data_IF_459853923350
#
_entry.id   IF_459853923350
#
_cell.length_a   1.000
_cell.length_b   1.000
_cell.length_c   1.000
_cell.angle_alpha   90.00
_cell.angle_beta   90.00
_cell.angle_gamma   90.00
#
_symmetry.space_group_name_H-M   'P 1'
#
loop_
_entity.id
_entity.type
_entity.pdbx_description
1 polymer ?
#
# COMPACT_ATOMS: atom_id res chain seq x y z
N UNK A 1 49.75 2.34 -15.60
CA UNK A 1 48.71 2.84 -15.92
C UNK A 1 47.31 2.63 -16.19
N UNK A 2 47.72 1.34 -16.86
CA UNK A 2 46.37 0.45 -17.91
C UNK A 2 45.36 -0.23 -16.62
N UNK A 3 46.32 -0.75 -15.45
CA UNK A 3 45.69 -1.12 -13.81
C UNK A 3 45.05 -0.39 -13.27
N UNK A 4 45.52 1.00 -13.08
CA UNK A 4 44.38 1.90 -12.61
C UNK A 4 42.87 2.41 -13.59
N UNK A 5 43.63 2.48 -14.55
CA UNK A 5 42.31 2.62 -15.32
C UNK A 5 40.88 1.42 -15.40
N UNK A 6 41.62 0.63 -15.36
CA UNK A 6 40.74 -0.82 -15.41
C UNK A 6 39.78 -0.72 -14.45
N UNK A 7 40.68 -0.20 -13.00
CA UNK A 7 40.51 -0.57 -11.57
C UNK A 7 39.30 0.66 -11.51
N UNK A 8 39.11 1.59 -11.90
CA UNK A 8 38.56 3.01 -12.36
C UNK A 8 37.37 2.51 -12.86
N UNK A 9 37.64 1.66 -14.03
CA UNK A 9 35.95 1.56 -15.34
C UNK A 9 35.61 0.26 -14.64
N UNK A 10 36.35 -0.80 -13.57
CA UNK A 10 35.65 -1.43 -12.88
C UNK A 10 34.34 -0.75 -11.69
N UNK A 11 34.87 0.42 -11.16
CA UNK A 11 34.38 0.89 -10.00
C UNK A 11 33.08 1.60 -10.64
N UNK A 12 33.16 1.86 -11.77
CA UNK A 12 31.68 2.80 -12.71
C UNK A 12 31.05 1.69 -13.06
N UNK A 13 31.37 0.72 -13.51
CA UNK A 13 30.82 -0.41 -13.93
C UNK A 13 29.73 -0.86 -12.76
N UNK A 14 30.25 -1.07 -11.73
CA UNK A 14 29.63 -1.43 -10.52
C UNK A 14 28.57 -0.74 -9.84
N UNK A 15 28.68 0.70 -9.59
CA UNK A 15 28.34 1.59 -9.64
C UNK A 15 26.85 1.97 -10.15
N UNK A 16 27.31 2.16 -12.14
CA UNK A 16 26.43 2.06 -12.42
C UNK A 16 25.00 0.69 -12.79
N UNK A 17 25.53 -0.43 -11.94
CA UNK A 17 24.83 -1.61 -11.90
C UNK A 17 24.05 -1.56 -10.53
N UNK A 18 24.84 -0.84 -9.69
CA UNK A 18 23.71 -0.31 -8.31
C UNK A 18 22.79 0.32 -8.40
N UNK A 19 23.11 1.44 -9.91
CA UNK A 19 21.97 2.63 -9.85
C UNK A 19 20.86 2.27 -10.21
N UNK A 20 20.93 0.91 -11.18
CA UNK A 20 20.44 0.51 -12.05
C UNK A 20 19.66 -0.44 -11.23
N UNK A 21 19.81 -1.30 -10.63
CA UNK A 21 19.37 -2.22 -8.98
C UNK A 21 18.36 -1.08 -8.44
N UNK A 22 18.85 -0.05 -8.39
CA UNK A 22 18.34 0.62 -7.60
C UNK A 22 16.65 1.04 -7.98
N UNK A 23 16.58 1.64 -9.42
CA UNK A 23 16.16 2.01 -9.99
C UNK A 23 15.20 1.09 -10.06
N UNK A 24 15.18 -0.02 -10.47
CA UNK A 24 14.24 -0.85 -10.93
C UNK A 24 13.44 -2.08 -9.15
N UNK A 25 14.14 -1.32 -7.83
CA UNK A 25 13.25 -1.87 -6.55
C UNK A 25 12.90 -0.86 -6.41
N UNK A 26 13.15 0.61 -6.59
CA UNK A 26 12.17 1.57 -6.20
C UNK A 26 11.03 1.61 -7.57
N UNK A 27 11.06 1.48 -8.57
CA UNK A 27 9.63 0.86 -10.07
C UNK A 27 8.86 0.23 -9.04
N UNK A 28 9.29 -1.26 -8.72
CA UNK A 28 8.90 -2.05 -8.06
C UNK A 28 7.75 -1.28 -6.83
N UNK A 29 8.69 -0.89 -5.68
CA UNK A 29 8.29 -0.45 -4.76
C UNK A 29 7.24 0.46 -4.99
N UNK A 30 7.16 1.51 -5.69
CA UNK A 30 6.35 2.09 -6.25
C UNK A 30 4.98 1.61 -7.02
N UNK A 31 4.69 0.73 -7.48
CA UNK A 31 3.93 -0.43 -8.04
C UNK A 31 3.07 -1.00 -6.91
N UNK A 32 3.99 -1.29 -5.82
CA UNK A 32 3.35 -1.88 -4.96
C UNK A 32 2.84 -1.29 -3.57
N UNK A 33 3.02 0.05 -3.90
CA UNK A 33 2.48 1.38 -3.09
C UNK A 33 1.41 1.97 -3.92
N UNK A 34 1.26 1.28 -4.88
CA UNK A 34 -0.12 2.10 -5.75
C UNK A 34 -1.23 0.66 -5.86
N UNK A 35 -0.57 -0.33 -5.53
CA UNK A 35 -1.00 -1.66 -5.39
C UNK A 35 -2.21 -1.46 -4.07
N UNK A 36 -1.05 -0.95 -3.09
CA UNK A 36 -1.61 -1.16 -1.58
C UNK A 36 -2.79 -0.06 -1.22
N UNK A 37 -2.02 1.32 -1.97
CA UNK A 37 -3.28 2.56 -2.26
C UNK A 37 -4.67 1.95 -2.37
N UNK A 38 -5.02 1.16 -3.64
CA UNK A 38 -5.82 1.02 -3.80
C UNK A 38 -6.63 -0.40 -3.01
N UNK A 39 -5.76 -1.37 -2.30
CA UNK A 39 -6.27 -1.87 -1.67
C UNK A 39 -7.02 -1.35 -0.35
N UNK A 40 -6.36 -0.27 0.36
CA UNK A 40 -6.60 0.65 1.45
C UNK A 40 -7.93 1.05 1.22
N UNK A 41 -8.17 1.87 0.02
CA UNK A 41 -9.24 2.59 -0.64
C UNK A 41 -10.64 1.72 -0.72
N UNK A 42 -10.28 0.17 -0.80
CA UNK A 42 -10.88 -0.75 -1.02
C UNK A 42 -11.63 -1.26 0.02
N UNK A 43 -10.76 -1.03 1.40
CA UNK A 43 -10.55 -2.10 2.63
C UNK A 43 -11.61 -0.47 3.27
N UNK A 44 -11.40 0.75 3.43
CA UNK A 44 -11.74 1.87 4.17
C UNK A 44 -13.67 1.77 3.51
N UNK A 45 -13.51 1.75 2.10
CA UNK A 45 -14.99 1.56 1.63
C UNK A 45 -15.47 0.54 2.06
N UNK A 46 -15.24 -1.26 2.22
CA UNK A 46 -15.84 -2.00 2.85
C UNK A 46 -16.24 -1.64 4.43
N UNK A 47 -15.37 -1.00 5.34
CA UNK A 47 -15.15 -0.69 6.81
C UNK A 47 -16.69 0.33 6.80
N UNK A 48 -16.73 1.01 5.72
CA UNK A 48 -17.82 1.95 6.23
C UNK A 48 -19.19 1.62 5.70
N UNK A 49 -18.80 0.13 4.84
CA UNK A 49 -20.36 0.06 4.49
C UNK A 49 -20.45 -0.91 5.89
N UNK A 50 -19.16 -1.64 6.45
CA UNK A 50 -19.84 -2.33 7.24
C UNK A 50 -20.86 -1.66 9.08
N UNK A 51 -20.15 -0.99 9.28
CA UNK A 51 -20.00 0.45 9.96
C UNK A 51 -21.65 0.67 9.74
N UNK A 52 -22.41 0.74 8.49
CA UNK A 52 -23.52 2.14 8.22
C UNK A 52 -24.51 0.38 8.12
N UNK A 53 -23.91 -0.81 8.09
CA UNK A 53 -25.33 -1.98 7.80
C UNK A 53 -24.86 -2.03 9.61
N UNK A 54 -23.98 -2.17 10.44
CA UNK A 54 -24.38 -2.46 11.73
C UNK A 54 -25.60 -1.31 12.51
N UNK A 55 -24.98 -0.39 11.54
CA UNK A 55 -25.88 0.92 12.37
C UNK A 55 -27.26 0.92 12.34
N UNK A 56 -27.53 0.14 11.19
CA UNK A 56 -29.02 0.06 10.67
C UNK A 56 -29.46 -0.67 11.07
N UNK A 57 -28.98 -2.17 11.69
CA UNK A 57 -29.68 -3.54 11.92
C UNK A 57 -29.71 -2.76 13.80
N UNK A 58 -28.96 -2.02 14.18
CA UNK A 58 -29.15 -1.75 15.63
C UNK A 58 -30.00 -0.91 15.84
N UNK A 59 -29.86 -0.08 15.03
CA UNK A 59 -31.57 0.90 14.72
C UNK A 59 -32.52 0.42 14.87
N UNK A 60 -32.84 -1.31 14.07
CA UNK A 60 -34.04 -1.66 13.34
C UNK A 60 -34.06 -2.25 15.10
N UNK A 61 -33.36 -2.92 15.97
CA UNK A 61 -33.49 -3.79 17.01
C UNK A 61 -33.94 -2.36 18.44
N UNK A 62 -33.23 -1.64 17.95
CA UNK A 62 -33.34 -0.30 18.87
C UNK A 62 -34.97 -0.19 19.10
N UNK A 63 -35.79 0.00 17.85
CA UNK A 63 -37.09 0.28 17.43
C UNK A 63 -37.83 -0.15 18.04
N UNK A 64 -37.69 -1.77 17.75
CA UNK A 64 -38.24 -3.03 18.52
C UNK A 64 -38.35 -3.03 19.48
N UNK A 65 -37.32 -3.24 20.05
CA UNK A 65 -37.27 -2.74 22.05
C UNK A 65 -37.37 -1.15 22.35
N UNK A 66 -37.80 -0.54 21.47
CA UNK A 66 -37.88 1.06 22.18
C UNK A 66 -39.37 0.98 22.43
N UNK A 67 -40.00 0.13 21.50
CA UNK A 67 -41.55 0.01 21.85
C UNK A 67 -41.89 -0.93 23.13
N UNK A 68 -41.03 -2.01 23.34
CA UNK A 68 -41.29 -2.50 24.78
C UNK A 68 -41.30 -1.48 26.08
N UNK A 69 -40.05 -1.20 26.08
CA UNK A 69 -39.72 0.29 26.93
C UNK A 69 -40.65 1.11 27.08
N UNK A 70 -41.47 0.80 26.66
CA UNK A 70 -43.08 2.22 27.10
C UNK A 70 -43.64 1.76 27.10
#
# INVERSE_FOLDING_TARGET
>A
MNGILSGFTKTISKLEQLAKANMVSLEENTDRISALHQQNLSLTAEAQAAKNIAKNIAKLIENETGEIKE
#
